data_IF_579445084713
#
_entry.id   IF_579445084713
#
_cell.length_a   1.000
_cell.length_b   1.000
_cell.length_c   1.000
_cell.angle_alpha   90.00
_cell.angle_beta   90.00
_cell.angle_gamma   90.00
#
_symmetry.space_group_name_H-M   'P 1'
#
loop_
_entity.id
_entity.type
_entity.pdbx_description
1 polymer ?
#
# COMPACT_ATOMS: atom_id res chain seq x y z
N UNK A 1 1.67 26.30 2.18
CA UNK A 1 1.35 25.61 3.51
C UNK A 1 0.26 24.42 2.95
N UNK A 2 -0.09 24.69 1.94
CA UNK A 2 -1.23 23.63 1.37
C UNK A 2 -1.09 22.24 0.73
N UNK A 3 0.33 22.03 0.74
CA UNK A 3 0.84 20.36 0.19
C UNK A 3 1.11 19.51 1.81
N UNK A 4 1.48 20.65 2.87
CA UNK A 4 1.75 19.56 4.01
C UNK A 4 1.15 18.91 4.64
N UNK A 5 0.07 19.13 4.68
CA UNK A 5 -1.27 18.50 5.50
C UNK A 5 -1.85 17.08 4.56
N UNK A 6 -1.75 17.13 3.69
CA UNK A 6 -2.15 15.57 2.37
C UNK A 6 -0.91 14.84 2.79
N UNK A 7 0.35 15.20 2.73
CA UNK A 7 1.46 14.19 3.37
C UNK A 7 1.56 14.00 4.59
N UNK A 8 1.59 14.51 5.20
CA UNK A 8 1.13 14.49 6.75
C UNK A 8 0.10 13.22 7.23
N UNK A 9 -0.99 13.43 6.86
CA UNK A 9 -2.08 12.70 6.58
C UNK A 9 -1.35 11.16 5.63
N UNK A 10 -0.46 11.02 4.81
CA UNK A 10 -0.27 9.74 4.15
C UNK A 10 0.43 9.24 4.78
N UNK A 11 1.49 10.20 5.32
CA UNK A 11 2.43 9.24 6.24
C UNK A 11 2.01 8.99 7.36
N UNK A 12 1.54 9.86 8.30
CA UNK A 12 0.71 9.11 9.10
C UNK A 12 0.11 7.69 8.50
N UNK A 13 -1.36 7.44 8.02
CA UNK A 13 -2.19 6.54 7.56
C UNK A 13 -0.62 5.54 7.42
N UNK A 14 0.72 5.69 6.29
CA UNK A 14 1.52 4.54 6.02
C UNK A 14 2.20 4.16 7.41
N UNK A 15 2.49 5.02 8.50
CA UNK A 15 2.90 4.84 9.36
C UNK A 15 2.30 3.58 10.79
N UNK A 16 0.67 4.27 10.86
CA UNK A 16 -0.19 2.56 11.21
C UNK A 16 -0.28 2.19 10.78
N UNK A 17 -0.36 1.66 9.18
CA UNK A 17 -0.41 0.50 8.59
C UNK A 17 0.71 -0.54 8.90
N UNK A 18 2.27 0.60 8.63
CA UNK A 18 3.90 -0.80 8.60
C UNK A 18 3.62 -1.10 10.01
N UNK A 19 3.25 -0.37 11.05
CA UNK A 19 3.39 -0.95 12.26
C UNK A 19 1.93 -1.89 12.18
N UNK A 20 0.89 -1.93 12.43
CA UNK A 20 -0.24 -2.97 11.85
C UNK A 20 0.63 -4.67 11.27
N UNK A 21 1.16 -4.25 10.28
CA UNK A 21 2.05 -5.21 9.51
C UNK A 21 3.31 -6.10 10.20
N UNK A 22 3.78 -4.89 10.88
CA UNK A 22 4.69 -5.88 11.71
C UNK A 22 4.04 -6.62 13.03
N UNK A 23 3.11 -5.98 13.75
CA UNK A 23 2.43 -6.48 14.55
C UNK A 23 1.80 -7.80 14.51
N UNK A 24 0.87 -7.62 13.50
CA UNK A 24 -0.07 -9.06 12.95
C UNK A 24 0.68 -10.21 12.58
N UNK A 25 0.29 -11.28 13.47
CA UNK A 25 0.80 -12.66 13.12
C UNK A 25 0.29 -12.93 11.93
N UNK A 26 -0.79 -12.94 11.48
CA UNK A 26 -1.43 -14.05 10.67
C UNK A 26 -1.27 -12.90 9.08
N UNK A 27 -0.71 -14.24 8.20
CA UNK A 27 -0.45 -13.33 7.00
C UNK A 27 -1.19 -12.71 5.69
N UNK A 28 -2.47 -13.17 6.20
CA UNK A 28 -3.84 -12.93 5.15
C UNK A 28 -4.30 -11.65 6.17
N UNK A 29 -4.12 -11.52 7.15
CA UNK A 29 -4.62 -9.93 7.88
C UNK A 29 -3.07 -8.78 7.66
N UNK A 30 -1.87 -9.43 6.97
CA UNK A 30 -1.27 -8.58 6.67
C UNK A 30 -1.56 -7.67 5.51
N UNK A 31 -1.94 -8.85 4.33
CA UNK A 31 -2.00 -8.33 2.96
C UNK A 31 -2.68 -7.04 2.76
N UNK A 32 -3.99 -6.73 4.17
CA UNK A 32 -4.75 -5.67 3.22
C UNK A 32 -3.89 -4.30 4.03
N UNK A 33 -3.25 -4.55 5.11
CA UNK A 33 -1.94 -3.08 5.85
C UNK A 33 -1.33 -3.34 4.99
N UNK A 34 -0.29 -3.87 4.30
CA UNK A 34 0.49 -3.96 3.13
C UNK A 34 -0.16 -3.18 1.73
N UNK A 35 -1.69 -3.58 1.58
CA UNK A 35 -2.07 -2.57 0.45
C UNK A 35 -2.21 -0.87 1.12
N UNK A 36 -2.76 -1.03 2.14
CA UNK A 36 -2.75 0.64 2.97
C UNK A 36 -1.78 1.17 2.58
N UNK A 37 -0.45 0.75 3.30
CA UNK A 37 0.76 0.83 3.30
C UNK A 37 1.36 1.39 1.66
N UNK A 38 1.11 0.68 0.70
CA UNK A 38 0.88 0.94 -0.73
C UNK A 38 0.28 2.23 -0.90
N UNK A 39 -0.65 2.29 -0.81
CA UNK A 39 -1.41 3.12 -1.24
C UNK A 39 -0.75 4.95 -0.75
N UNK A 40 -0.37 4.77 0.41
CA UNK A 40 0.76 5.90 1.47
C UNK A 40 1.31 6.40 0.56
N UNK A 41 2.13 5.34 0.33
CA UNK A 41 3.92 5.24 -0.73
C UNK A 41 3.02 5.81 -1.82
N UNK A 42 2.45 5.52 -2.54
CA UNK A 42 1.61 5.86 -3.69
C UNK A 42 1.37 7.47 -3.54
N UNK A 43 0.61 7.95 -2.98
CA UNK A 43 0.06 9.09 -2.64
C UNK A 43 0.98 10.10 -1.92
N UNK A 44 2.61 9.49 -1.79
CA UNK A 44 3.69 10.46 -1.27
C UNK A 44 4.02 11.00 -2.39
N UNK A 45 4.24 9.99 -2.76
CA UNK A 45 5.12 9.84 -4.05
C UNK A 45 4.80 11.24 -4.77
N UNK A 46 3.04 10.98 -5.42
CA UNK A 46 1.99 12.14 -6.02
C UNK A 46 2.79 12.98 -5.61
N UNK A 47 2.71 13.57 -4.14
CA UNK A 47 2.39 14.48 -3.17
C UNK A 47 3.73 15.36 -3.36
N UNK A 48 4.98 14.67 -3.41
CA UNK A 48 6.23 15.19 -3.07
C UNK A 48 7.15 16.00 -4.50
N UNK A 49 6.46 15.16 -5.25
CA UNK A 49 7.57 15.43 -7.37
C UNK A 49 6.08 16.07 -7.75
N UNK A 50 6.23 17.38 -7.75
CA UNK A 50 5.50 17.97 -8.68
C UNK A 50 6.33 18.07 -10.20
N UNK A 51 5.86 16.40 -11.20
CA UNK A 51 5.95 16.32 -12.01
C UNK A 51 5.06 15.64 -12.86
N UNK A 52 4.63 15.67 -13.96
CA UNK A 52 3.79 14.29 -14.60
C UNK A 52 3.77 13.16 -14.28
N UNK A 53 5.14 12.81 -14.52
CA UNK A 53 5.93 11.54 -14.70
C UNK A 53 5.81 11.28 -13.23
N UNK A 54 6.29 11.53 -12.06
CA UNK A 54 5.90 11.30 -11.02
C UNK A 54 4.02 10.48 -10.65
N UNK A 55 3.10 10.70 -11.22
CA UNK A 55 2.26 10.79 -11.17
C UNK A 55 1.21 9.43 -11.93
N UNK A 56 2.18 8.93 -13.09
CA UNK A 56 2.33 7.88 -13.66
C UNK A 56 3.38 7.27 -13.37
N UNK A 57 4.41 7.11 -12.34
CA UNK A 57 5.19 6.22 -11.66
C UNK A 57 4.61 5.82 -10.48
N UNK A 58 3.49 6.84 -9.06
CA UNK A 58 2.81 6.52 -8.46
C UNK A 58 1.47 5.80 -8.82
N UNK A 59 0.62 5.85 -10.27
CA UNK A 59 -0.04 5.26 -10.83
C UNK A 59 0.58 3.34 -11.18
N UNK A 60 1.51 3.52 -11.86
CA UNK A 60 2.40 2.05 -11.52
C UNK A 60 2.53 1.38 -10.64
N UNK A 61 3.25 2.22 -9.29
CA UNK A 61 3.67 1.26 -8.03
C UNK A 61 2.44 1.31 -7.60
N UNK A 62 0.93 2.25 -7.27
CA UNK A 62 -0.24 1.81 -6.76
C UNK A 62 -0.32 0.52 -7.34
N UNK A 63 -0.82 0.45 -8.92
CA UNK A 63 -1.25 -1.16 -9.44
C UNK A 63 -0.68 -2.11 -9.74
N UNK A 64 0.66 -2.08 -9.12
CA UNK A 64 1.76 -3.23 -9.14
C UNK A 64 1.44 -3.67 -7.49
N UNK A 65 1.57 -2.65 -6.59
CA UNK A 65 1.22 -3.19 -5.27
C UNK A 65 -0.18 -3.92 -4.63
N UNK A 66 -1.29 -3.03 -5.36
CA UNK A 66 -2.50 -4.24 -5.29
C UNK A 66 -2.39 -5.64 -6.07
N UNK A 67 -2.22 -5.77 -7.27
CA UNK A 67 -1.86 -7.15 -7.67
C UNK A 67 -1.22 -7.89 -6.79
N UNK A 68 0.37 -7.38 -6.53
CA UNK A 68 1.18 -7.97 -5.86
C UNK A 68 0.07 -8.58 -4.32
N UNK A 69 -0.54 -7.62 -3.53
CA UNK A 69 -0.91 -8.34 -2.56
C UNK A 69 -2.57 -9.22 -3.02
N UNK A 70 -3.42 -9.27 -3.74
CA UNK A 70 -4.37 -9.86 -4.65
C UNK A 70 -3.62 -11.43 -4.95
N UNK A 71 -2.12 -11.34 -5.62
CA UNK A 71 -2.20 -12.77 -5.81
C UNK A 71 -1.59 -13.46 -5.08
N UNK A 72 -0.97 -13.08 -3.63
CA UNK A 72 -0.50 -13.41 -2.27
C UNK A 72 -1.67 -13.80 -2.06
N UNK A 73 -2.80 -13.26 -1.73
CA UNK A 73 -4.30 -13.47 -1.09
C UNK A 73 -5.18 -14.44 -1.96
N UNK A 74 -4.88 -14.85 -3.51
CA UNK A 74 -5.45 -15.62 -4.22
C UNK A 74 -4.49 -17.23 -3.89
N UNK A 75 -3.21 -17.02 -3.74
CA UNK A 75 -2.48 -18.29 -3.71
C UNK A 75 -3.10 -18.88 -2.57
N UNK A 76 -3.05 -18.45 -1.55
CA UNK A 76 -4.05 -18.53 0.01
C UNK A 76 -5.30 -19.34 -0.06
N UNK A 77 -5.74 -18.80 -0.67
CA UNK A 77 -7.58 -18.93 -0.96
C UNK A 77 -7.34 -20.37 -1.97
N UNK A 78 -6.85 -20.77 -3.11
CA UNK A 78 -6.69 -21.60 -3.72
C UNK A 78 -5.51 -22.85 -3.22
N UNK A 79 -5.10 -22.17 -2.16
CA UNK A 79 -4.55 -23.53 -1.29
C UNK A 79 -5.24 -24.26 0.33
N UNK A 80 -6.38 -23.52 0.11
CA UNK A 80 -7.50 -24.08 1.38
C UNK A 80 -8.34 -24.70 0.27
N UNK A 81 -8.94 -24.47 -0.96
CA UNK A 81 -10.00 -25.65 -1.52
C UNK A 81 -9.08 -26.79 -2.04
N UNK A 82 -8.01 -27.24 -1.73
CA UNK A 82 -7.08 -28.23 -1.91
C UNK A 82 -6.75 -29.64 -0.93
N UNK A 83 -7.89 -29.09 0.59
CA UNK A 83 -7.83 -30.09 2.16
C UNK A 83 -9.44 -30.26 2.18
#
# INVERSE_FOLDING_TARGET
MEGQLPLAVCAGVGLVAAIRVVLERSTLLKLPYLNVLGFAIAGSIALLIPHPLAILAACAYFVGSTLESNAIASTFAGGRDRE
#
